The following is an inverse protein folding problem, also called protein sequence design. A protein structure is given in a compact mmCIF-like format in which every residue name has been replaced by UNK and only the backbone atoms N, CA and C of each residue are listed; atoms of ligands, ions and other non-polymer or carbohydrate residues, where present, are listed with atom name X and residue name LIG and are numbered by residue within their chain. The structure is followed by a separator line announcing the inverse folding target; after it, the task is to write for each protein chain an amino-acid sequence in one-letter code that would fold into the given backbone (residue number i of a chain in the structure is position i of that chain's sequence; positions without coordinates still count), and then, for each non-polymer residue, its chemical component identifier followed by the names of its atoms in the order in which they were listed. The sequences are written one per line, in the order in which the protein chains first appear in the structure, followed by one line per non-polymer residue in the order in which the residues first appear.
data_IF_514281121432
#
_entry.id   IF_514281121432
#
_cell.length_a   1.000
_cell.length_b   1.000
_cell.length_c   1.000
_cell.angle_alpha   90.00
_cell.angle_beta   90.00
_cell.angle_gamma   90.00
#
_symmetry.space_group_name_H-M   'P 1'
#
loop_
_entity.id
_entity.type
_entity.pdbx_description
1 polymer ?
#
# COMPACT_ATOMS: atom_id res chain seq x y z
N UNK A 1 -3.58 23.74 23.50
CA UNK A 1 -4.98 23.45 22.61
C UNK A 1 -5.18 21.48 22.99
N UNK A 2 -4.52 20.71 22.20
CA UNK A 2 -4.46 19.66 22.57
C UNK A 2 -4.58 19.17 23.97
N UNK A 3 -3.93 19.68 24.84
CA UNK A 3 -3.68 19.31 26.21
C UNK A 3 -5.07 19.34 26.66
N UNK A 4 -5.95 20.88 26.33
CA UNK A 4 -7.27 21.35 27.07
C UNK A 4 -8.07 20.09 26.60
N UNK A 5 -7.80 19.65 25.32
CA UNK A 5 -8.42 18.37 24.56
C UNK A 5 -8.91 16.90 25.31
N UNK A 6 -7.62 16.87 25.49
CA UNK A 6 -6.91 15.76 26.50
C UNK A 6 -7.82 15.51 27.71
N UNK A 7 -8.03 16.71 28.72
CA UNK A 7 -8.67 16.61 29.68
C UNK A 7 -9.99 16.61 29.62
N UNK A 8 -10.45 17.04 28.33
CA UNK A 8 -11.91 17.18 28.44
C UNK A 8 -12.21 15.65 27.78
N UNK A 9 -11.33 15.33 27.53
CA UNK A 9 -11.88 13.19 27.23
C UNK A 9 -11.79 12.73 28.66
N UNK A 10 -10.96 12.83 29.59
CA UNK A 10 -11.10 12.72 30.99
C UNK A 10 -12.76 12.58 31.80
N UNK A 11 -12.65 14.14 31.37
CA UNK A 11 -13.70 14.84 32.22
C UNK A 11 -15.00 14.37 31.86
N UNK A 12 -15.60 13.94 30.29
CA UNK A 12 -16.50 13.12 29.90
C UNK A 12 -16.96 11.96 29.98
N UNK A 13 -15.92 11.19 30.73
CA UNK A 13 -16.08 9.74 30.38
C UNK A 13 -15.68 8.85 29.34
N UNK A 14 -15.11 9.78 28.29
CA UNK A 14 -15.03 8.87 27.15
C UNK A 14 -13.52 8.77 27.32
N UNK A 15 -12.71 9.14 28.27
CA UNK A 15 -11.35 8.45 28.71
C UNK A 15 -10.13 9.26 27.84
N UNK A 16 -8.82 8.85 27.88
CA UNK A 16 -8.00 8.81 26.97
C UNK A 16 -7.40 7.70 27.18
N UNK A 17 -6.13 7.26 26.25
CA UNK A 17 -5.62 6.23 25.72
C UNK A 17 -3.88 6.85 25.37
N UNK A 18 -3.00 6.03 26.11
CA UNK A 18 -1.99 6.16 25.56
C UNK A 18 -0.77 5.76 24.59
N UNK A 19 -1.98 4.53 24.06
CA UNK A 19 -1.48 4.16 22.57
C UNK A 19 -2.96 3.58 21.63
N UNK A 20 -3.50 4.29 20.95
CA UNK A 20 -4.07 4.15 19.80
C UNK A 20 -3.91 2.83 19.04
N UNK A 21 -2.99 2.07 19.06
CA UNK A 21 -2.54 0.82 18.72
C UNK A 21 -2.42 0.11 19.41
N UNK A 22 -2.87 -0.40 20.57
CA UNK A 22 -2.62 -0.65 21.55
C UNK A 22 -3.72 -1.98 22.30
N UNK A 23 -3.74 -1.94 23.25
CA UNK A 23 -5.14 -2.40 24.22
C UNK A 23 -5.42 -1.12 24.80
N UNK A 24 -7.42 -1.24 24.38
CA UNK A 24 -8.34 -0.39 25.08
C UNK A 24 -7.95 1.15 24.01
N UNK A 25 -7.98 1.09 22.69
CA UNK A 25 -7.75 2.36 21.99
C UNK A 25 -8.48 3.65 22.19
N UNK A 26 -10.09 2.99 22.57
CA UNK A 26 -11.09 4.10 23.01
C UNK A 26 -10.36 5.51 23.85
N UNK A 27 -11.34 6.59 23.40
CA UNK A 27 -11.01 7.90 24.41
C UNK A 27 -9.86 8.66 23.18
N UNK A 28 -9.60 9.78 24.09
CA UNK A 28 -8.84 11.10 23.52
C UNK A 28 -7.50 10.70 23.75
N UNK A 29 -6.83 10.82 22.50
CA UNK A 29 -5.17 10.10 22.27
C UNK A 29 -4.24 10.96 21.00
N UNK A 30 -3.10 11.64 21.57
CA UNK A 30 -2.00 11.89 20.47
C UNK A 30 -1.94 10.81 19.39
N UNK A 31 -2.37 10.97 18.36
CA UNK A 31 -2.42 10.23 17.22
C UNK A 31 -0.73 10.11 16.79
N UNK A 32 -0.23 9.00 16.18
CA UNK A 32 0.93 8.84 15.66
C UNK A 32 0.61 8.70 14.06
N UNK A 33 1.73 9.74 13.29
CA UNK A 33 1.98 9.91 12.23
C UNK A 33 3.20 9.19 11.26
N UNK A 34 2.74 8.55 10.12
CA UNK A 34 3.57 8.04 9.55
C UNK A 34 4.60 9.12 8.66
N UNK A 35 5.77 9.67 9.74
CA UNK A 35 6.43 10.61 9.26
C UNK A 35 7.63 10.62 9.53
N UNK A 36 8.91 10.57 9.14
CA UNK A 36 10.22 10.52 9.29
C UNK A 36 11.07 12.16 8.72
N UNK A 37 11.77 12.12 9.81
CA UNK A 37 12.59 13.60 9.87
C UNK A 37 11.71 14.80 9.07
N UNK A 38 10.40 14.81 9.88
CA UNK A 38 9.33 16.08 9.31
C UNK A 38 8.74 16.17 8.39
N UNK A 39 8.87 14.71 7.54
CA UNK A 39 8.41 14.67 6.10
C UNK A 39 7.71 13.19 6.00
N UNK A 40 6.73 13.16 5.45
CA UNK A 40 5.91 11.90 4.69
C UNK A 40 6.49 10.67 4.81
N UNK A 41 6.31 9.71 5.67
CA UNK A 41 6.85 8.31 4.80
C UNK A 41 6.17 7.90 4.64
N UNK A 42 6.48 7.42 3.03
CA UNK A 42 5.39 6.51 2.07
C UNK A 42 5.56 5.08 2.36
N UNK A 43 4.84 4.34 1.88
CA UNK A 43 5.19 2.68 1.78
C UNK A 43 6.26 2.97 0.69
N UNK A 44 6.37 3.94 -0.32
CA UNK A 44 7.82 3.56 -1.22
C UNK A 44 8.73 4.39 -0.30
N UNK A 45 8.75 4.91 -0.03
CA UNK A 45 10.14 5.66 1.10
C UNK A 45 10.36 4.72 2.06
N UNK A 46 9.54 3.69 2.59
CA UNK A 46 9.93 3.39 3.94
C UNK A 46 10.60 1.78 3.37
N UNK A 47 9.78 1.33 2.09
CA UNK A 47 10.29 0.22 1.82
C UNK A 47 10.74 0.02 0.60
N UNK A 48 10.27 0.29 0.08
CA UNK A 48 10.56 0.39 -1.87
C UNK A 48 12.33 0.74 -1.99
N UNK A 49 12.49 2.45 -1.41
CA UNK A 49 13.62 2.95 -1.74
C UNK A 49 14.93 2.59 -1.35
N UNK A 50 14.87 2.00 -0.20
CA UNK A 50 16.06 1.17 0.68
C UNK A 50 16.15 0.09 -0.30
N UNK A 51 15.21 -0.96 -0.92
CA UNK A 51 15.41 -2.30 -1.77
C UNK A 51 15.67 -1.99 -3.06
N UNK A 52 15.50 -0.68 -3.98
CA UNK A 52 15.99 -0.69 -5.34
C UNK A 52 17.32 -0.97 -5.05
N UNK A 53 18.43 -0.64 -4.33
CA UNK A 53 19.83 -1.20 -4.64
C UNK A 53 20.28 -2.84 -4.73
N UNK A 54 19.39 -3.75 -4.52
CA UNK A 54 18.99 -4.96 -4.48
C UNK A 54 19.32 -5.30 -6.00
N UNK A 55 20.03 -6.62 -6.67
CA UNK A 55 20.41 -6.68 -8.15
C UNK A 55 19.07 -7.53 -8.29
N UNK A 56 17.87 -8.24 -8.09
CA UNK A 56 17.19 -8.48 -7.93
C UNK A 56 16.03 -8.26 -7.75
N UNK A 57 16.12 -6.62 -7.85
CA UNK A 57 15.10 -6.09 -7.66
C UNK A 57 14.57 -4.76 -9.18
N UNK A 58 13.48 -5.33 -9.72
CA UNK A 58 13.05 -4.25 -11.06
C UNK A 58 12.33 -3.42 -10.65
N UNK A 59 12.24 -2.14 -10.85
CA UNK A 59 11.01 -1.05 -11.47
C UNK A 59 10.66 -0.70 -12.12
N UNK A 60 9.51 -0.70 -12.60
CA UNK A 60 8.84 -0.66 -14.25
C UNK A 60 8.47 0.75 -13.73
N UNK A 61 8.18 1.71 -13.52
CA UNK A 61 7.08 2.80 -13.45
C UNK A 61 6.22 3.62 -14.66
N UNK A 62 5.20 4.03 -14.23
CA UNK A 62 4.53 4.78 -16.00
C UNK A 62 4.43 3.83 -16.93
N UNK A 63 4.15 1.95 -16.00
CA UNK A 63 3.61 0.97 -16.86
C UNK A 63 2.05 0.48 -16.14
N UNK A 64 0.99 0.59 -16.84
CA UNK A 64 0.08 0.91 -16.89
C UNK A 64 -0.64 -0.97 -17.21
N UNK A 65 -0.98 -2.15 -16.37
CA UNK A 65 -1.45 -3.33 -15.87
C UNK A 65 -2.65 -3.85 -17.24
N UNK A 66 -2.64 -3.94 -18.22
CA UNK A 66 -3.72 -4.37 -18.74
C UNK A 66 -4.73 -5.30 -18.51
N UNK A 67 -4.06 -6.45 -18.63
CA UNK A 67 -4.47 -8.15 -17.93
C UNK A 67 -3.53 -8.70 -17.56
N UNK A 68 -3.87 -9.79 -17.28
CA UNK A 68 -2.87 -10.89 -16.49
C UNK A 68 -3.03 -11.88 -17.86
N UNK A 69 -1.36 -12.63 -18.14
CA UNK A 69 -1.83 -13.73 -19.29
C UNK A 69 -2.13 -14.85 -18.50
N UNK A 70 -3.46 -15.23 -18.84
CA UNK A 70 -3.70 -16.81 -17.85
C UNK A 70 -3.33 -17.78 -18.95
N UNK A 71 -2.70 -19.29 -19.37
CA UNK A 71 -2.79 -20.62 -19.88
C UNK A 71 -3.56 -21.57 -18.50
N UNK A 72 -4.53 -22.80 -18.82
CA UNK A 72 -4.71 -23.74 -18.58
C UNK A 72 -4.55 -23.17 -16.60
N UNK A 73 -5.56 -22.01 -16.52
CA UNK A 73 -5.94 -21.86 -14.88
C UNK A 73 -4.67 -21.27 -14.43
N UNK A 74 -3.21 -21.25 -15.08
CA UNK A 74 -1.99 -20.69 -14.52
C UNK A 74 -2.05 -19.08 -14.83
N UNK A 75 -1.83 -17.79 -14.23
CA UNK A 75 -1.48 -16.85 -14.32
C UNK A 75 0.25 -17.00 -14.61
N UNK A 76 0.52 -16.80 -16.22
CA UNK A 76 1.93 -16.70 -16.54
C UNK A 76 2.91 -15.31 -16.62
N UNK A 77 1.84 -14.20 -16.33
CA UNK A 77 2.43 -12.83 -16.69
C UNK A 77 1.23 -12.11 -16.36
N UNK A 78 1.85 -10.66 -16.63
CA UNK A 78 1.01 -9.39 -16.98
C UNK A 78 1.62 -8.90 -18.13
N UNK A 79 0.21 -8.74 -18.98
CA UNK A 79 0.45 -7.41 -20.18
C UNK A 79 0.17 -6.40 -19.59
N UNK A 80 1.24 -4.96 -20.16
CA UNK A 80 1.15 -3.58 -19.59
C UNK A 80 1.49 -2.73 -20.61
N UNK A 81 0.77 -1.47 -20.34
CA UNK A 81 1.56 -0.54 -21.32
C UNK A 81 2.54 0.84 -20.69
N UNK A 82 3.01 1.04 -21.58
CA UNK A 82 4.43 1.63 -21.16
C UNK A 82 5.16 2.89 -22.26
N UNK A 83 4.91 3.79 -21.73
CA UNK A 83 5.58 5.01 -22.96
C UNK A 83 4.40 4.70 -24.36
N UNK A 84 3.18 4.51 -24.31
CA UNK A 84 2.34 3.94 -25.15
C UNK A 84 2.15 2.89 -26.03
N UNK A 85 3.56 1.80 -25.74
CA UNK A 85 3.48 0.45 -26.33
C UNK A 85 3.34 -0.57 -25.13
N UNK A 86 2.72 -1.49 -26.14
CA UNK A 86 2.18 -2.65 -25.41
C UNK A 86 3.69 -3.98 -24.92
N UNK A 87 3.57 -4.19 -23.62
CA UNK A 87 5.05 -4.89 -23.11
C UNK A 87 4.16 -5.95 -22.62
N UNK A 88 4.91 -7.40 -22.41
CA UNK A 88 5.06 -8.25 -21.83
C UNK A 88 6.02 -8.57 -20.62
N UNK A 89 5.86 -9.00 -19.37
CA UNK A 89 6.57 -9.50 -18.43
C UNK A 89 6.14 -10.76 -18.01
N UNK A 90 6.97 -11.92 -17.84
CA UNK A 90 6.34 -13.50 -17.62
C UNK A 90 7.18 -13.90 -15.86
N UNK A 91 6.10 -14.61 -15.27
CA UNK A 91 6.60 -14.42 -13.71
C UNK A 91 6.85 -16.36 -13.98
N UNK A 92 7.96 -16.48 -13.61
CA UNK A 92 8.53 -18.13 -13.16
C UNK A 92 7.75 -18.74 -12.41
N UNK A 93 7.21 -18.22 -11.39
CA UNK A 93 6.81 -18.59 -10.03
C UNK A 93 5.05 -18.60 -10.06
N UNK A 94 4.69 -16.49 -9.94
CA UNK A 94 3.65 -16.45 -9.18
C UNK A 94 3.39 -14.55 -9.72
N UNK A 95 2.16 -14.32 -10.03
CA UNK A 95 1.79 -12.86 -10.16
C UNK A 95 0.91 -11.98 -9.00
N UNK A 96 1.62 -11.46 -8.48
CA UNK A 96 0.66 -11.07 -7.58
C UNK A 96 0.16 -9.82 -7.79
N UNK A 97 -1.03 -9.52 -7.90
CA UNK A 97 -1.96 -8.33 -8.01
C UNK A 97 -2.31 -7.13 -7.28
N UNK A 98 -1.38 -6.45 -6.88
CA UNK A 98 -1.32 -5.16 -5.39
C UNK A 98 -1.91 -3.94 -5.74
N UNK A 99 -2.97 -3.84 -7.39
CA UNK A 99 -3.52 -2.19 -7.97
C UNK A 99 -4.57 -1.45 -6.84
N UNK A 100 -4.64 -2.37 -5.50
CA UNK A 100 -5.96 -1.69 -4.44
C UNK A 100 -7.03 -2.35 -4.88
N UNK A 101 -8.01 -1.95 -3.88
CA UNK A 101 -9.36 -2.36 -3.72
C UNK A 101 -10.04 -2.42 -4.84
N UNK A 102 -9.70 -1.44 -5.75
CA UNK A 102 -10.83 -0.41 -6.96
C UNK A 102 -10.01 -1.60 -8.04
N UNK A 103 -9.06 -1.69 -8.45
CA UNK A 103 -8.66 -2.16 -9.59
C UNK A 103 -7.76 -3.18 -9.66
N UNK A 104 -7.81 -3.99 -8.61
CA UNK A 104 -7.49 -5.14 -8.79
C UNK A 104 -8.21 -6.20 -8.96
N UNK A 105 -9.85 -6.03 -8.38
CA UNK A 105 -11.12 -6.88 -9.19
C UNK A 105 -11.51 -6.49 -10.59
N UNK A 106 -10.79 -5.59 -11.17
CA UNK A 106 -10.84 -4.85 -12.59
C UNK A 106 -10.44 -5.05 -13.28
N UNK A 107 -8.96 -6.06 -13.13
CA UNK A 107 -7.71 -6.33 -13.49
C UNK A 107 -8.06 -7.39 -13.85
N UNK A 108 -8.53 -8.58 -12.72
CA UNK A 108 -9.05 -9.74 -12.92
C UNK A 108 -10.36 -9.89 -13.24
N UNK A 109 -11.42 -9.06 -13.82
CA UNK A 109 -12.78 -9.10 -14.87
C UNK A 109 -12.22 -8.71 -15.73
N UNK A 110 -10.34 -8.01 -15.87
CA UNK A 110 -10.02 -8.08 -17.85
C UNK A 110 -9.55 -8.95 -18.00
N UNK A 111 -8.93 -9.82 -17.62
CA UNK A 111 -8.31 -10.85 -17.68
C UNK A 111 -8.88 -12.67 -17.33
N UNK A 112 -10.40 -12.50 -17.51
CA UNK A 112 -11.04 -13.82 -17.70
C UNK A 112 -11.02 -14.45 -16.66
#
# INVERSE_FOLDING_TARGET
LFDALYEAGKQSGQGTSDDLNGYKPEGIARLDSTTRYGRRCSAAVAHLKPALRRPNLTLQTRALSRKLIIKNSRALGVEYEVNGQLARAFAAKEVIVSCGAIKSPHLLMLSG
#
